data_IF_716556403504
#
_entry.id   IF_716556403504
#
_cell.length_a   1.000
_cell.length_b   1.000
_cell.length_c   1.000
_cell.angle_alpha   90.00
_cell.angle_beta   90.00
_cell.angle_gamma   90.00
#
_symmetry.space_group_name_H-M   'P 1'
#
loop_
_entity.id
_entity.type
_entity.pdbx_description
1 polymer ?
#
# COMPACT_ATOMS: atom_id res chain seq x y z
N UNK A 1 -1.97 -4.88 -1.21
CA UNK A 1 -1.97 -6.36 -0.61
C UNK A 1 -0.98 -7.89 -0.99
N UNK A 2 -0.96 -8.26 0.51
CA UNK A 2 -0.08 -9.25 0.27
C UNK A 2 -0.31 -10.24 -1.36
N UNK A 3 0.78 -10.59 -1.93
CA UNK A 3 0.37 -11.30 -3.20
C UNK A 3 -0.55 -12.96 -2.49
N UNK A 4 -1.69 -12.63 -2.91
CA UNK A 4 -2.57 -14.35 -3.22
C UNK A 4 -1.66 -15.31 -3.85
N UNK A 5 -1.89 -16.65 -3.38
CA UNK A 5 -1.62 -17.83 -3.92
C UNK A 5 -2.22 -17.81 -5.57
N UNK A 6 -1.91 -18.15 -6.66
CA UNK A 6 -2.50 -17.96 -7.68
C UNK A 6 -3.87 -18.49 -8.01
N UNK A 7 -4.20 -19.65 -7.40
CA UNK A 7 -5.79 -19.42 -7.28
C UNK A 7 -6.94 -19.08 -6.46
N UNK A 8 -6.07 -17.77 -5.69
CA UNK A 8 -7.18 -17.18 -4.88
C UNK A 8 -7.66 -15.71 -5.15
N UNK A 9 -8.80 -15.38 -5.20
CA UNK A 9 -9.21 -14.46 -5.82
C UNK A 9 -9.73 -13.46 -4.50
N UNK A 10 -9.70 -12.35 -4.57
CA UNK A 10 -10.31 -11.23 -3.88
C UNK A 10 -11.87 -10.87 -4.01
N UNK A 11 -13.20 -11.84 -2.85
CA UNK A 11 -14.32 -11.39 -2.85
C UNK A 11 -14.30 -10.24 -3.21
N UNK A 12 -15.81 -9.81 -4.20
CA UNK A 12 -15.73 -8.27 -4.56
C UNK A 12 -16.20 -7.60 -3.30
N UNK A 13 -17.11 -8.55 -2.76
CA UNK A 13 -18.19 -7.66 -1.40
C UNK A 13 -16.71 -6.84 -0.61
N UNK A 14 -15.54 -7.44 -0.43
CA UNK A 14 -14.73 -6.79 0.61
C UNK A 14 -14.23 -5.33 0.29
N UNK A 15 -14.17 -5.00 -1.35
CA UNK A 15 -13.96 -3.64 -1.91
C UNK A 15 -14.35 -2.81 -1.39
N UNK A 16 -15.84 -2.84 -0.93
CA UNK A 16 -16.96 -1.95 -0.57
C UNK A 16 -16.65 -1.76 1.02
N UNK A 17 -16.51 -2.65 1.77
CA UNK A 17 -16.28 -3.03 3.34
C UNK A 17 -14.56 -2.57 3.88
N UNK A 18 -13.92 -2.68 2.76
CA UNK A 18 -12.34 -2.13 3.28
C UNK A 18 -12.50 -1.05 3.93
N UNK A 19 -11.74 -0.82 5.48
CA UNK A 19 -11.83 0.43 5.95
C UNK A 19 -10.27 0.48 5.43
N UNK A 20 -9.25 0.05 4.89
CA UNK A 20 -7.99 0.58 4.33
C UNK A 20 -7.97 -0.35 3.53
N UNK A 21 -6.50 -0.10 2.67
CA UNK A 21 -5.82 -1.20 1.78
C UNK A 21 -4.40 -0.62 1.94
N UNK A 22 -4.02 -1.71 2.81
CA UNK A 22 -2.25 -2.13 2.91
C UNK A 22 -1.50 -2.72 1.34
N UNK A 23 -0.71 -1.86 0.97
CA UNK A 23 0.13 -2.10 -0.07
C UNK A 23 1.55 -2.72 -0.06
N UNK A 24 2.34 -3.85 0.04
CA UNK A 24 3.63 -3.65 0.18
C UNK A 24 4.15 -3.44 -0.95
N UNK A 25 5.17 -2.61 -0.31
CA UNK A 25 6.20 -1.66 -1.23
C UNK A 25 7.17 -2.67 -1.74
N UNK A 26 7.03 -3.45 -2.79
CA UNK A 26 8.15 -4.40 -3.09
C UNK A 26 8.77 -3.94 -4.21
N UNK A 27 9.63 -4.20 -4.98
CA UNK A 27 10.82 -3.95 -5.91
C UNK A 27 9.60 -3.32 -7.38
N UNK A 28 8.80 -4.26 -7.38
CA UNK A 28 7.86 -3.97 -8.51
C UNK A 28 6.48 -3.38 -8.50
N UNK A 29 6.03 -3.04 -7.14
CA UNK A 29 5.27 -1.56 -6.98
C UNK A 29 5.67 -0.59 -7.46
N UNK A 30 4.56 0.22 -8.52
CA UNK A 30 4.87 1.47 -9.76
C UNK A 30 3.98 2.61 -8.57
N UNK A 31 3.79 3.59 -8.97
CA UNK A 31 3.10 5.15 -8.80
C UNK A 31 1.64 4.39 -9.37
N UNK A 32 1.96 4.14 -10.95
CA UNK A 32 0.41 3.76 -11.36
C UNK A 32 -0.24 2.50 -11.27
N UNK A 33 0.46 1.51 -10.82
CA UNK A 33 -0.36 0.30 -9.71
C UNK A 33 -0.79 0.76 -8.05
N UNK A 34 -0.53 1.96 -7.83
CA UNK A 34 -1.34 2.97 -7.02
C UNK A 34 -2.54 3.52 -7.36
N UNK A 35 -2.53 3.98 -8.37
CA UNK A 35 -3.48 4.85 -9.29
C UNK A 35 -4.85 3.71 -9.63
N UNK A 36 -3.92 2.78 -10.01
CA UNK A 36 -5.35 1.67 -10.34
C UNK A 36 -5.66 1.49 -9.11
N UNK A 37 -4.88 0.78 -7.74
CA UNK A 37 -5.61 1.20 -6.44
C UNK A 37 -6.55 1.80 -6.17
N UNK A 38 -6.61 3.31 -6.35
CA UNK A 38 -6.97 4.02 -6.21
C UNK A 38 -8.43 4.02 -6.78
N UNK A 39 -8.48 3.97 -8.25
CA UNK A 39 -9.84 3.98 -8.65
C UNK A 39 -10.52 2.52 -8.61
N UNK A 40 -10.11 1.38 -7.64
CA UNK A 40 -10.73 0.21 -7.87
C UNK A 40 -11.59 0.54 -6.01
N UNK A 41 -11.20 1.40 -5.27
CA UNK A 41 -11.44 1.54 -3.51
C UNK A 41 -12.38 2.79 -3.66
N UNK A 42 -13.41 3.03 -2.87
CA UNK A 42 -13.81 4.11 -2.32
C UNK A 42 -12.62 5.24 -1.85
N UNK A 43 -13.20 6.42 -2.17
CA UNK A 43 -12.03 7.79 -1.92
C UNK A 43 -11.87 7.58 -0.37
N UNK A 44 -13.04 7.49 0.09
CA UNK A 44 -12.77 7.49 1.53
C UNK A 44 -11.97 6.39 2.29
N UNK A 45 -11.77 5.50 1.62
CA UNK A 45 -10.60 3.93 2.03
C UNK A 45 -9.37 4.49 2.16
N UNK A 46 -8.59 5.03 3.02
CA UNK A 46 -6.71 5.02 2.89
C UNK A 46 -6.21 3.68 2.18
N UNK A 47 -5.37 4.22 1.22
CA UNK A 47 -4.21 3.37 0.64
C UNK A 47 -3.14 3.36 1.33
N UNK A 48 -2.68 2.55 2.00
CA UNK A 48 -1.79 2.55 3.42
C UNK A 48 -0.39 1.84 2.33
N UNK A 49 0.83 2.33 1.88
CA UNK A 49 2.09 2.43 1.64
C UNK A 49 2.86 1.79 2.87
N UNK A 50 3.29 0.06 2.76
CA UNK A 50 3.73 -0.84 3.78
C UNK A 50 5.20 -0.90 3.44
N UNK A 51 6.38 0.00 3.74
CA UNK A 51 7.70 -0.71 3.71
C UNK A 51 8.05 -2.29 3.78
N UNK A 52 8.63 -3.20 2.79
CA UNK A 52 8.82 -4.55 2.82
C UNK A 52 9.86 -4.83 3.64
N UNK A 53 9.19 -5.56 5.09
CA UNK A 53 10.08 -5.97 5.51
C UNK A 53 10.91 -4.83 6.86
N UNK A 54 10.37 -3.46 6.58
CA UNK A 54 10.92 -2.25 6.74
C UNK A 54 12.13 -2.09 6.44
N UNK A 55 12.36 -2.72 5.39
CA UNK A 55 13.77 -2.75 4.56
C UNK A 55 14.44 -0.97 4.09
N UNK A 56 15.31 -0.66 3.85
CA UNK A 56 15.83 0.67 4.13
C UNK A 56 15.67 1.14 2.28
N UNK A 57 15.52 0.05 1.47
CA UNK A 57 15.52 0.19 0.17
C UNK A 57 14.15 0.90 -0.17
N UNK A 58 13.21 -0.12 0.47
CA UNK A 58 11.64 -0.25 0.01
C UNK A 58 10.91 0.84 1.37
N UNK A 59 11.41 1.44 2.17
CA UNK A 59 11.38 2.83 2.96
C UNK A 59 11.58 3.89 1.60
N UNK A 60 12.82 4.17 1.44
CA UNK A 60 13.13 5.27 0.22
C UNK A 60 11.87 5.05 -0.82
N UNK A 61 11.64 3.85 -1.08
CA UNK A 61 10.69 3.90 -2.19
C UNK A 61 9.27 4.56 -1.96
N UNK A 62 8.90 3.66 -0.84
CA UNK A 62 7.73 3.84 0.04
C UNK A 62 7.57 5.70 -0.13
N UNK A 63 8.27 6.07 0.31
CA UNK A 63 8.10 8.18 0.62
C UNK A 63 8.52 8.75 -0.86
N UNK A 64 9.58 8.13 -1.66
CA UNK A 64 9.13 8.41 -2.98
C UNK A 64 7.92 8.82 -3.85
N UNK A 65 7.05 6.95 -3.84
CA UNK A 65 5.87 7.08 -4.33
C UNK A 65 5.14 8.13 -3.45
N UNK A 66 5.07 8.08 -1.79
CA UNK A 66 3.76 8.91 -1.09
C UNK A 66 4.14 10.67 -2.25
N UNK A 67 5.64 11.23 -2.07
CA UNK A 67 5.37 12.37 -2.68
C UNK A 67 5.10 12.59 -3.98
N UNK A 68 5.39 11.72 -4.83
CA UNK A 68 4.72 11.70 -6.60
C UNK A 68 3.34 11.58 -6.58
N UNK A 69 2.85 11.05 -5.82
CA UNK A 69 1.57 10.45 -5.32
C UNK A 69 0.77 12.29 -5.20
N UNK A 70 1.80 12.64 -3.81
CA UNK A 70 1.02 14.24 -3.43
C UNK A 70 1.00 15.29 -4.36
N UNK A 71 1.94 15.13 -4.90
CA UNK A 71 2.65 16.30 -5.90
C UNK A 71 1.35 15.53 -7.52
N UNK A 72 1.50 14.95 -7.55
CA UNK A 72 0.08 14.20 -8.55
C UNK A 72 -1.32 14.39 -8.32
N UNK A 73 -1.44 15.26 -6.90
CA UNK A 73 -3.02 14.82 -6.35
C UNK A 73 -3.25 14.12 -6.26
N UNK A 74 -3.03 13.04 -6.20
CA UNK A 74 -3.26 11.53 -5.36
C UNK A 74 -3.55 11.31 -4.36
N UNK A 75 -4.91 11.90 -3.52
CA UNK A 75 -5.12 11.92 -1.97
C UNK A 75 -5.72 10.46 -1.55
N UNK A 76 -5.52 10.75 -0.29
CA UNK A 76 -5.77 9.17 0.49
C UNK A 76 -4.74 8.17 0.49
N UNK A 77 -3.44 8.53 -0.07
CA UNK A 77 -2.59 7.73 0.14
C UNK A 77 -1.49 8.43 1.24
N UNK A 78 -1.09 7.04 1.78
CA UNK A 78 -0.20 6.94 3.49
C UNK A 78 0.90 6.34 3.76
N UNK A 79 1.50 6.58 4.44
CA UNK A 79 2.86 5.67 4.72
C UNK A 79 2.40 5.37 6.37
N UNK A 80 3.14 3.76 6.36
CA UNK A 80 3.03 3.24 7.47
C UNK A 80 4.22 2.36 7.39
N UNK A 81 4.27 1.86 8.96
CA UNK A 81 6.03 0.80 9.41
C UNK A 81 5.16 -0.20 10.54
N UNK A 82 6.16 -1.12 9.86
CA UNK A 82 5.85 -2.51 11.01
C UNK A 82 6.54 -2.09 11.86
N UNK A 83 5.80 -1.44 13.27
CA UNK A 83 6.50 -1.20 14.34
C UNK A 83 6.91 -2.21 15.20
N UNK A 84 6.31 -3.70 15.14
CA UNK A 84 6.81 -4.90 15.67
C UNK A 84 8.55 -4.89 15.68
N UNK A 85 8.77 -4.80 14.45
CA UNK A 85 10.41 -4.57 13.54
C UNK A 85 11.18 -3.58 14.05
N UNK A 86 10.63 -2.34 14.42
CA UNK A 86 11.32 -1.04 14.74
C UNK A 86 11.17 -1.18 16.51
N UNK A 87 10.13 -1.62 16.78
CA UNK A 87 10.46 -2.80 18.60
C UNK A 87 11.33 -3.81 19.01
N UNK A 88 11.49 -5.10 17.51
CA UNK A 88 12.35 -5.97 18.06
C UNK A 88 10.85 -7.22 18.32
N UNK A 89 9.56 -6.54 18.62
CA UNK A 89 8.65 -7.62 18.77
C UNK A 89 8.28 -8.92 18.14
N UNK A 90 8.22 -10.06 18.74
CA UNK A 90 8.21 -11.27 17.72
C UNK A 90 7.05 -11.86 18.33
#
# INVERSE_FOLDING_TARGET
MSPKPPDYDVHPGFLKRAREVKLVVCRTLTLDAVRTMRTIFPPATPIILQPQSNAPWSRKKALKILEDAGRSGLAGIRLSVQLHKVYGLR
#
